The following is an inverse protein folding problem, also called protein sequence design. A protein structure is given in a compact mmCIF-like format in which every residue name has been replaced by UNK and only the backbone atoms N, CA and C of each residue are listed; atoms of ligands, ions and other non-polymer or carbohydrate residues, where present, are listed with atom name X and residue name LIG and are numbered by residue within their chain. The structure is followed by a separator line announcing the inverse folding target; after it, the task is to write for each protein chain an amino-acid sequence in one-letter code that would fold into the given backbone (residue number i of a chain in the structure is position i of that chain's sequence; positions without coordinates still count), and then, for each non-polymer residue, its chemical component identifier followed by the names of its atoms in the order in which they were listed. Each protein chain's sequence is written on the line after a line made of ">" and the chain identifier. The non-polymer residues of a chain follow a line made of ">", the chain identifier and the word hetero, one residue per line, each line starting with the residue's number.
data_IF_718220759015
#
_entry.id   IF_718220759015
#
_cell.length_a   1.000
_cell.length_b   1.000
_cell.length_c   1.000
_cell.angle_alpha   90.00
_cell.angle_beta   90.00
_cell.angle_gamma   90.00
#
_symmetry.space_group_name_H-M   'P 1'
#
loop_
_entity.id
_entity.type
_entity.pdbx_description
1 polymer ?
#
# COMPACT_ATOMS: atom_id res chain seq x y z
N UNK A 1 33.46 -46.41 29.27
CA UNK A 1 32.17 -45.66 29.45
C UNK A 1 31.94 -44.05 29.13
N UNK A 2 31.49 -43.86 27.45
CA UNK A 2 31.27 -42.50 27.09
C UNK A 2 30.09 -41.45 28.06
N UNK A 3 30.19 -40.90 28.70
CA UNK A 3 28.91 -39.90 29.07
C UNK A 3 28.60 -39.05 27.65
N UNK A 4 27.47 -39.09 26.87
CA UNK A 4 26.93 -38.10 26.35
C UNK A 4 26.83 -37.44 27.06
N UNK A 5 26.36 -36.20 26.27
CA UNK A 5 25.61 -35.11 27.36
C UNK A 5 24.47 -34.77 26.91
N UNK A 6 23.49 -34.66 28.07
CA UNK A 6 21.98 -34.05 27.70
C UNK A 6 21.92 -33.29 26.45
N UNK A 7 20.87 -33.70 25.58
CA UNK A 7 20.69 -32.85 24.92
C UNK A 7 20.35 -31.22 24.68
N UNK A 8 20.60 -30.36 24.36
CA UNK A 8 20.79 -29.23 24.04
C UNK A 8 19.24 -28.86 23.71
N UNK A 9 18.32 -28.89 24.12
CA UNK A 9 16.64 -28.33 23.61
C UNK A 9 17.54 -27.40 22.56
N UNK A 10 16.66 -27.83 21.50
CA UNK A 10 16.86 -26.91 20.27
C UNK A 10 15.93 -25.73 19.90
N UNK A 11 16.81 -24.57 19.87
CA UNK A 11 16.11 -23.19 20.01
C UNK A 11 15.49 -23.57 18.94
N UNK A 12 14.12 -23.54 18.70
CA UNK A 12 13.17 -23.51 17.36
C UNK A 12 14.06 -22.77 16.52
N UNK A 13 14.20 -23.22 15.30
CA UNK A 13 14.60 -22.99 14.07
C UNK A 13 13.89 -21.86 13.47
N UNK A 14 13.88 -21.14 13.06
CA UNK A 14 13.60 -20.31 12.26
C UNK A 14 12.18 -19.57 12.62
N UNK A 15 11.91 -18.99 13.55
CA UNK A 15 10.90 -18.17 14.27
C UNK A 15 11.65 -16.27 12.76
N UNK A 16 11.06 -17.04 11.87
CA UNK A 16 10.87 -15.27 11.39
C UNK A 16 10.68 -14.42 11.65
N UNK A 17 11.46 -13.30 12.10
CA UNK A 17 10.96 -11.73 13.01
C UNK A 17 10.18 -11.64 12.42
N UNK A 18 9.42 -10.86 13.41
CA UNK A 18 7.68 -10.65 13.53
C UNK A 18 7.95 -9.63 12.07
N UNK A 19 7.08 -8.84 11.25
CA UNK A 19 7.48 -8.16 10.41
C UNK A 19 7.62 -6.89 11.11
N UNK A 20 8.33 -5.98 10.98
CA UNK A 20 8.57 -4.68 11.38
C UNK A 20 7.30 -4.06 11.14
N UNK A 21 6.39 -2.98 12.08
CA UNK A 21 5.93 -2.08 11.88
C UNK A 21 6.13 -1.30 10.35
N UNK A 22 7.24 -0.83 10.50
CA UNK A 22 7.54 -0.41 8.85
C UNK A 22 7.47 -1.56 7.53
N UNK A 23 7.45 -2.73 7.84
CA UNK A 23 7.13 -3.37 6.82
C UNK A 23 5.88 -3.37 6.47
N UNK A 24 5.21 -3.34 7.21
CA UNK A 24 3.90 -4.11 7.42
C UNK A 24 3.18 -2.80 6.44
N UNK A 25 3.59 -1.47 7.03
CA UNK A 25 3.60 -0.37 6.33
C UNK A 25 3.75 0.03 4.44
N UNK A 26 4.92 -0.27 4.86
CA UNK A 26 5.93 -0.13 3.02
C UNK A 26 4.97 -1.51 2.37
N UNK A 27 4.24 -2.73 2.83
CA UNK A 27 3.26 -3.84 2.18
C UNK A 27 1.93 -3.03 2.09
N UNK A 28 1.57 -2.28 3.24
CA UNK A 28 0.11 -1.50 3.18
C UNK A 28 -0.15 -0.20 1.63
N UNK A 29 1.37 0.52 1.72
CA UNK A 29 1.97 1.53 1.02
C UNK A 29 1.35 1.03 -0.75
N UNK A 30 2.30 -0.18 -0.88
CA UNK A 30 2.36 -1.05 -2.16
C UNK A 30 0.62 -1.02 -2.46
N UNK A 31 0.06 -1.59 -1.67
CA UNK A 31 -1.60 -1.56 -1.84
C UNK A 31 -2.24 -0.74 -1.91
N UNK A 32 -1.76 1.00 -1.80
CA UNK A 32 -2.18 1.88 -2.13
C UNK A 32 -2.22 2.64 -3.37
N UNK A 33 -0.90 2.53 -3.66
CA UNK A 33 -0.50 3.04 -5.08
C UNK A 33 -0.72 2.08 -6.04
N UNK A 34 -1.07 0.39 -5.93
CA UNK A 34 -2.02 0.20 -7.06
C UNK A 34 -3.41 0.53 -7.01
N UNK A 35 -3.87 0.76 -5.68
CA UNK A 35 -5.41 1.17 -5.80
C UNK A 35 -5.36 2.59 -6.89
N UNK A 36 -4.43 3.62 -6.47
CA UNK A 36 -4.27 5.23 -6.78
C UNK A 36 -3.80 4.62 -8.61
N UNK A 37 -3.20 3.50 -9.02
CA UNK A 37 -2.68 3.45 -10.45
C UNK A 37 -3.86 2.99 -10.73
N UNK A 38 -4.66 2.26 -10.94
CA UNK A 38 -6.37 2.30 -10.98
C UNK A 38 -6.81 2.75 -11.18
N UNK A 39 -6.87 3.83 -10.32
CA UNK A 39 -8.29 4.70 -10.45
C UNK A 39 -7.56 6.25 -11.36
N UNK A 40 -6.72 6.28 -11.37
CA UNK A 40 -5.98 7.86 -11.84
C UNK A 40 -4.77 7.24 -13.06
N UNK A 41 -4.62 6.38 -13.02
CA UNK A 41 -3.49 5.61 -14.23
C UNK A 41 -4.20 4.55 -14.89
N UNK A 42 -5.03 4.26 -15.35
CA UNK A 42 -5.86 3.16 -15.99
C UNK A 42 -5.19 2.35 -17.31
N UNK A 43 -4.36 3.46 -17.85
CA UNK A 43 -4.14 3.26 -19.22
C UNK A 43 -2.56 3.22 -18.36
N UNK A 44 -1.76 2.93 -17.61
CA UNK A 44 -0.58 2.98 -17.11
C UNK A 44 0.74 3.62 -17.78
N UNK A 45 2.18 3.26 -17.56
CA UNK A 45 2.80 3.87 -18.51
C UNK A 45 3.21 5.63 -17.46
N UNK A 46 3.38 6.21 -18.17
CA UNK A 46 4.30 7.49 -17.55
C UNK A 46 3.66 8.36 -16.10
N UNK A 47 1.94 8.02 -16.10
CA UNK A 47 1.09 8.10 -15.07
C UNK A 47 1.17 7.12 -13.74
N UNK A 48 1.47 5.96 -13.99
CA UNK A 48 1.28 4.88 -13.31
C UNK A 48 2.67 5.35 -12.03
N UNK A 49 4.11 5.51 -12.70
CA UNK A 49 5.09 6.11 -12.34
C UNK A 49 5.13 7.18 -11.59
N UNK A 50 4.78 7.85 -11.91
CA UNK A 50 4.46 9.21 -11.17
C UNK A 50 3.49 9.38 -9.84
N UNK A 51 2.64 8.37 -10.11
CA UNK A 51 1.92 7.84 -9.07
C UNK A 51 2.48 7.16 -7.97
N UNK A 52 3.52 6.61 -8.17
CA UNK A 52 4.14 5.47 -7.52
C UNK A 52 4.94 6.50 -7.08
N UNK A 53 6.10 7.31 -7.39
CA UNK A 53 6.89 8.57 -7.12
C UNK A 53 5.98 9.29 -5.99
N UNK A 54 5.62 9.64 -6.28
CA UNK A 54 4.47 10.23 -5.21
C UNK A 54 3.86 9.37 -4.07
N UNK A 55 3.52 8.41 -3.96
CA UNK A 55 3.70 7.51 -2.48
C UNK A 55 5.01 7.31 -1.93
N UNK A 56 6.32 7.20 -2.49
CA UNK A 56 7.80 7.45 -2.09
C UNK A 56 7.82 8.59 -1.45
N UNK A 57 7.40 9.52 -2.09
CA UNK A 57 7.74 11.19 -1.39
C UNK A 57 6.92 11.54 -0.54
N UNK A 58 5.54 11.07 -0.72
CA UNK A 58 4.86 11.41 0.85
C UNK A 58 5.63 10.41 2.04
N UNK A 59 5.78 8.93 1.73
CA UNK A 59 6.51 8.15 3.21
C UNK A 59 7.36 9.21 3.72
N UNK A 60 8.26 9.79 2.53
CA UNK A 60 9.68 10.69 3.16
C UNK A 60 8.96 11.37 3.79
N UNK A 61 8.33 12.42 3.87
CA UNK A 61 7.74 13.30 4.25
C UNK A 61 6.97 12.91 5.76
N UNK A 62 6.48 11.79 5.86
CA UNK A 62 5.92 11.12 7.44
C UNK A 62 7.08 10.63 7.69
N UNK A 63 8.53 10.58 8.39
CA UNK A 63 9.15 10.77 8.71
C UNK A 63 8.97 10.21 10.51
N UNK A 64 8.17 10.20 10.87
CA UNK A 64 7.39 10.05 12.72
C UNK A 64 7.39 8.57 12.71
N UNK A 65 7.79 8.14 14.13
CA UNK A 65 7.47 6.79 14.14
C UNK A 65 5.87 6.60 15.04
N UNK A 66 5.58 7.86 15.34
CA UNK A 66 3.79 7.83 15.81
C UNK A 66 2.80 7.36 15.25
N UNK A 67 3.23 8.06 13.47
CA UNK A 67 2.07 8.25 12.19
C UNK A 67 2.01 6.55 11.49
N UNK A 68 3.40 5.57 12.04
CA UNK A 68 3.35 4.20 10.91
C UNK A 68 1.78 4.39 10.88
N UNK A 69 1.33 3.43 12.22
CA UNK A 69 -0.53 3.00 11.78
C UNK A 69 -1.55 3.41 10.96
N UNK A 70 -1.21 4.74 10.73
CA UNK A 70 -2.20 5.62 10.20
C UNK A 70 -2.09 6.01 8.64
N UNK A 71 -0.33 5.94 8.68
CA UNK A 71 0.03 6.34 7.54
C UNK A 71 -0.36 6.03 6.17
N UNK A 72 -0.71 5.05 5.80
CA UNK A 72 -1.52 4.36 4.45
C UNK A 72 -2.59 5.26 4.21
N UNK A 73 -3.04 5.48 4.90
CA UNK A 73 -4.85 6.35 5.05
C UNK A 73 -4.52 7.89 5.22
N UNK A 74 -3.56 8.63 5.40
CA UNK A 74 -2.57 9.83 5.46
C UNK A 74 -2.52 9.86 3.94
N UNK A 75 -1.80 9.11 3.66
CA UNK A 75 -1.42 8.99 2.21
C UNK A 75 -2.27 9.09 1.15
N UNK A 76 -2.92 7.78 1.04
CA UNK A 76 -4.02 8.17 0.37
C UNK A 76 -5.12 9.07 0.42
N UNK A 77 -5.15 9.82 1.57
CA UNK A 77 -6.25 11.06 1.34
C UNK A 77 -5.75 11.92 0.64
N UNK A 78 -4.22 12.20 0.81
CA UNK A 78 -3.95 13.26 0.45
C UNK A 78 -3.34 13.43 -1.29
N UNK A 79 -2.68 12.07 -1.88
CA UNK A 79 -2.33 11.79 -2.94
C UNK A 79 -4.00 11.93 -3.66
N UNK A 80 -5.19 11.16 -3.41
CA UNK A 80 -6.48 11.61 -4.15
C UNK A 80 -6.84 12.79 -4.28
N UNK A 81 -6.76 13.74 -3.27
CA UNK A 81 -7.15 15.15 -3.53
C UNK A 81 -5.92 15.83 -4.48
N UNK A 82 -4.83 15.40 -4.21
CA UNK A 82 -3.84 16.08 -5.53
C UNK A 82 -4.37 15.41 -6.71
N UNK A 83 -4.31 14.50 -7.08
CA UNK A 83 -4.59 13.31 -8.41
C UNK A 83 -6.11 14.34 -8.80
N UNK A 84 -7.06 14.32 -8.15
CA UNK A 84 -8.07 14.73 -8.44
C UNK A 84 -8.20 16.20 -8.38
N UNK A 85 -7.20 17.09 -8.07
CA UNK A 85 -7.15 18.34 -8.44
C UNK A 85 -6.38 18.71 -9.78
N UNK A 86 -5.18 17.56 -10.14
CA UNK A 86 -4.65 17.78 -11.14
C UNK A 86 -5.52 17.09 -12.47
N UNK A 87 -6.52 16.31 -12.33
CA UNK A 87 -7.34 15.97 -13.02
C UNK A 87 -8.40 16.62 -13.49
N UNK A 88 -8.76 17.52 -12.55
CA UNK A 88 -9.42 18.90 -12.74
C UNK A 88 -8.98 19.99 -13.22
N UNK A 89 -7.82 20.10 -12.98
CA UNK A 89 -7.03 21.23 -13.77
C UNK A 89 -6.51 21.13 -15.42
N UNK A 90 -6.08 19.35 -15.49
CA UNK A 90 -6.76 19.13 -17.16
C UNK A 90 -8.00 18.66 -18.07
N UNK A 91 -8.89 19.46 -17.12
CA UNK A 91 -10.18 18.47 -17.99
C UNK A 91 -10.51 17.49 -18.32
N UNK A 92 -9.92 16.78 -17.61
CA UNK A 92 -9.90 15.16 -17.83
C UNK A 92 -11.68 14.97 -17.38
N UNK A 93 -12.89 14.01 -17.99
CA UNK A 93 -14.02 13.66 -17.35
C UNK A 93 -13.97 12.68 -15.85
N UNK A 94 -14.94 12.91 -15.25
CA UNK A 94 -15.04 12.05 -13.49
C UNK A 94 -15.05 10.17 -14.69
N UNK A 95 -14.01 9.62 -14.11
CA UNK A 95 -14.08 8.25 -14.14
C UNK A 95 -14.82 7.66 -13.99
N UNK A 96 -16.02 6.92 -14.17
CA UNK A 96 -17.38 6.50 -13.86
C UNK A 96 -16.94 5.63 -12.57
N UNK A 97 -17.55 5.84 -11.45
CA UNK A 97 -16.96 5.07 -10.20
C UNK A 97 -17.86 3.41 -10.71
N UNK A 98 -16.89 2.46 -11.17
CA UNK A 98 -17.53 1.01 -12.01
C UNK A 98 -18.70 0.39 -11.19
N UNK A 99 -20.06 1.11 -11.75
CA UNK A 99 -21.28 0.47 -11.35
C UNK A 99 -20.98 -0.82 -11.08
N UNK A 100 -20.54 -1.12 -9.58
CA UNK A 100 -21.11 -2.58 -9.51
C UNK A 100 -22.24 -3.45 -10.30
N UNK A 101 -21.99 -4.46 -10.80
CA UNK A 101 -22.93 -5.08 -11.49
C UNK A 101 -24.33 -5.18 -10.75
N UNK A 102 -25.37 -4.71 -10.72
CA UNK A 102 -26.44 -4.73 -9.83
C UNK A 102 -26.83 -5.99 -10.15
N UNK A 103 -27.02 -7.66 -9.81
CA UNK A 103 -27.17 -8.30 -10.37
C UNK A 103 -28.84 -8.05 -10.54
N UNK A 104 -28.84 -8.11 -11.93
CA UNK A 104 -29.85 -8.35 -12.33
C UNK A 104 -30.59 -9.62 -12.69
N UNK A 105 -31.74 -10.23 -12.44
CA UNK A 105 -31.62 -11.42 -12.65
C UNK A 105 -32.27 -11.74 -10.89
N UNK A 106 -33.18 -11.38 -10.27
CA UNK A 106 -34.87 -11.87 -11.53
C UNK A 106 -35.21 -13.10 -11.30
N UNK A 107 -36.22 -13.37 -10.25
CA UNK A 107 -37.20 -15.01 -10.49
C UNK A 107 -36.96 -16.35 -11.17
#
# INVERSE_FOLDING_TARGET
>A
MPESPPGACGAPAGADPAPSPADVVAHQLVGVADRLCREFAADGGARAESVREQVRQARAGFGSPRVITYLPVLIERDLRRTLQRARDAAGEPPVPRRSAPRRAGEV
#
